data_IF_665632495027
#
_entry.id   IF_665632495027
#
_cell.length_a   1.000
_cell.length_b   1.000
_cell.length_c   1.000
_cell.angle_alpha   90.00
_cell.angle_beta   90.00
_cell.angle_gamma   90.00
#
_symmetry.space_group_name_H-M   'P 1'
#
loop_
_entity.id
_entity.type
_entity.pdbx_description
1 polymer ?
#
# COMPACT_ATOMS: atom_id res chain seq x y z
N UNK A 1 28.55 -8.26 30.55
CA UNK A 1 27.21 -8.21 29.62
C UNK A 1 27.73 -8.65 28.39
N UNK A 2 28.03 -9.22 27.18
CA UNK A 2 28.50 -9.37 26.28
C UNK A 2 27.10 -8.88 25.59
N UNK A 3 27.53 -8.30 24.25
CA UNK A 3 26.35 -7.57 23.20
C UNK A 3 25.94 -9.12 22.78
N UNK A 4 24.73 -9.14 22.49
CA UNK A 4 23.83 -10.41 21.80
C UNK A 4 24.20 -10.33 20.14
N UNK A 5 24.97 -11.22 19.53
CA UNK A 5 25.17 -11.72 18.36
C UNK A 5 23.88 -11.49 17.37
N UNK A 6 24.11 -10.16 16.42
CA UNK A 6 23.09 -10.20 15.60
C UNK A 6 23.04 -11.21 14.93
N UNK A 7 21.41 -11.83 14.58
CA UNK A 7 21.59 -13.53 13.68
C UNK A 7 22.52 -12.65 12.34
N UNK A 8 23.14 -14.01 12.06
CA UNK A 8 23.75 -13.83 10.35
C UNK A 8 22.81 -13.81 9.31
N UNK A 9 22.35 -12.76 8.59
CA UNK A 9 22.22 -12.46 7.73
C UNK A 9 22.26 -14.04 6.69
N UNK A 10 21.56 -15.05 6.15
CA UNK A 10 21.52 -15.68 5.73
C UNK A 10 22.08 -15.22 3.95
N UNK A 11 23.14 -15.94 3.28
CA UNK A 11 23.94 -15.62 2.17
C UNK A 11 22.67 -15.52 1.30
N UNK A 12 22.12 -14.41 0.62
CA UNK A 12 21.25 -14.39 -0.77
C UNK A 12 21.77 -15.69 -1.52
N UNK A 13 20.55 -16.25 -2.59
CA UNK A 13 21.29 -17.07 -3.23
C UNK A 13 21.79 -16.57 -4.77
N UNK A 14 22.89 -16.79 -5.17
CA UNK A 14 23.56 -16.58 -6.24
C UNK A 14 22.22 -16.94 -7.85
N UNK A 15 22.77 -15.58 -8.37
CA UNK A 15 21.47 -15.49 -9.58
C UNK A 15 21.27 -16.95 -10.69
N UNK A 16 22.05 -17.56 -10.66
CA UNK A 16 21.96 -18.78 -11.42
C UNK A 16 21.28 -19.36 -11.20
N UNK A 17 21.07 -19.37 -9.71
CA UNK A 17 19.80 -20.47 -8.59
C UNK A 17 19.04 -19.64 -8.80
N UNK A 18 18.14 -18.57 -8.99
CA UNK A 18 17.09 -17.67 -9.43
C UNK A 18 16.68 -18.19 -10.34
N UNK A 19 17.79 -17.95 -11.83
CA UNK A 19 17.35 -18.54 -13.00
C UNK A 19 16.83 -19.97 -13.18
N UNK A 20 17.61 -20.50 -12.75
CA UNK A 20 17.16 -22.02 -12.33
C UNK A 20 15.85 -22.28 -11.98
N UNK A 21 15.09 -22.03 -11.07
CA UNK A 21 14.41 -21.86 -10.19
C UNK A 21 12.82 -21.66 -11.20
N UNK A 22 13.20 -20.19 -11.58
CA UNK A 22 11.84 -19.25 -12.13
C UNK A 22 11.51 -18.96 -13.44
N UNK A 23 13.03 -19.78 -14.69
CA UNK A 23 12.78 -19.19 -15.85
C UNK A 23 12.00 -20.69 -16.22
N UNK A 24 10.78 -20.27 -16.25
CA UNK A 24 9.78 -21.24 -16.58
C UNK A 24 9.84 -21.70 -18.20
N UNK A 25 10.20 -20.78 -19.09
CA UNK A 25 10.47 -20.97 -20.48
C UNK A 25 11.27 -21.27 -20.66
N UNK A 26 12.62 -21.48 -20.72
CA UNK A 26 13.77 -21.91 -20.82
C UNK A 26 14.61 -21.31 -21.84
N UNK A 27 14.23 -19.90 -21.69
CA UNK A 27 15.22 -18.74 -22.04
C UNK A 27 16.67 -18.39 -21.59
N UNK A 28 17.32 -18.59 -20.56
CA UNK A 28 17.86 -18.36 -20.15
C UNK A 28 17.86 -17.41 -19.02
N UNK A 29 16.85 -17.00 -19.00
CA UNK A 29 16.69 -15.61 -18.15
C UNK A 29 15.30 -15.35 -17.29
N UNK A 30 15.36 -14.80 -16.59
CA UNK A 30 13.69 -14.77 -15.71
C UNK A 30 13.19 -13.04 -16.25
N UNK A 31 11.90 -13.18 -16.34
CA UNK A 31 11.06 -11.97 -16.98
C UNK A 31 9.70 -11.60 -16.05
N UNK A 32 10.26 -10.96 -15.62
CA UNK A 32 8.67 -10.17 -14.38
C UNK A 32 7.63 -9.70 -15.30
N UNK A 33 6.71 -10.26 -15.17
CA UNK A 33 5.38 -9.44 -15.62
C UNK A 33 4.68 -8.67 -14.29
N UNK A 34 4.51 -7.38 -14.70
CA UNK A 34 3.02 -6.42 -13.54
C UNK A 34 2.21 -5.94 -14.57
N UNK A 35 1.23 -6.71 -13.84
CA UNK A 35 -0.03 -6.02 -13.81
C UNK A 35 -0.53 -4.86 -12.64
N UNK A 36 -0.61 -3.76 -13.05
CA UNK A 36 -1.12 -2.76 -12.46
C UNK A 36 -2.71 -2.36 -12.70
N UNK A 37 -3.22 -2.28 -11.74
CA UNK A 37 -4.66 -1.70 -11.76
C UNK A 37 -4.76 -0.08 -11.73
N UNK A 38 -3.49 0.61 -11.68
CA UNK A 38 -3.16 2.05 -11.91
C UNK A 38 -2.36 2.20 -12.64
N UNK A 39 -2.44 3.69 -13.10
CA UNK A 39 -1.13 4.22 -13.85
C UNK A 39 0.16 4.24 -13.71
N UNK A 40 1.09 3.60 -14.26
CA UNK A 40 2.62 3.48 -13.72
C UNK A 40 3.46 4.60 -13.22
N UNK A 41 3.03 6.11 -13.29
CA UNK A 41 3.53 6.92 -12.87
C UNK A 41 2.37 8.06 -12.08
N UNK A 42 1.69 6.93 -11.36
CA UNK A 42 0.44 7.92 -10.26
C UNK A 42 0.94 8.41 -9.20
N UNK A 43 2.23 8.69 -8.50
CA UNK A 43 3.30 9.10 -7.81
C UNK A 43 3.36 7.95 -6.57
N UNK A 44 2.81 6.98 -6.83
CA UNK A 44 2.12 6.51 -5.09
C UNK A 44 1.82 4.57 -5.80
N UNK A 45 1.37 4.05 -5.58
CA UNK A 45 1.17 2.14 -5.07
C UNK A 45 1.76 1.60 -6.48
N UNK A 46 1.18 2.41 -7.77
CA UNK A 46 1.77 1.46 -8.84
C UNK A 46 2.67 2.07 -9.38
N UNK A 47 3.21 2.97 -9.35
CA UNK A 47 4.28 3.57 -9.66
C UNK A 47 5.61 2.97 -9.35
N UNK A 48 5.52 2.39 -7.41
CA UNK A 48 6.71 2.26 -7.02
C UNK A 48 6.56 0.32 -6.93
N UNK A 49 5.69 -0.05 -7.37
CA UNK A 49 5.65 -1.28 -7.92
C UNK A 49 6.21 -1.64 -9.34
N UNK A 50 6.00 -0.71 -10.37
CA UNK A 50 6.98 -0.84 -11.12
C UNK A 50 8.19 -0.43 -11.55
N UNK A 51 8.47 0.66 -10.71
CA UNK A 51 10.14 0.91 -10.58
C UNK A 51 10.87 0.07 -9.77
N UNK A 52 10.22 -0.84 -8.78
CA UNK A 52 10.64 -2.03 -7.86
C UNK A 52 11.12 -3.14 -9.73
N UNK A 53 10.03 -3.26 -10.00
CA UNK A 53 9.91 -4.60 -10.89
C UNK A 53 11.64 -4.00 -11.95
N UNK A 54 11.28 -2.80 -12.54
CA UNK A 54 12.65 -2.51 -13.19
C UNK A 54 14.00 -2.50 -12.65
N UNK A 55 13.94 -1.77 -11.16
CA UNK A 55 15.36 -1.78 -10.87
C UNK A 55 15.81 -3.49 -10.08
N UNK A 56 14.71 -4.19 -9.79
CA UNK A 56 14.93 -5.26 -8.98
C UNK A 56 15.70 -6.40 -10.41
N UNK A 57 15.51 -6.07 -11.29
CA UNK A 57 15.26 -6.72 -12.79
C UNK A 57 16.84 -6.50 -13.28
N UNK A 58 17.09 -5.14 -13.65
CA UNK A 58 18.46 -4.56 -13.95
C UNK A 58 19.46 -4.95 -12.83
N UNK A 59 19.51 -5.18 -11.16
CA UNK A 59 20.39 -5.57 -10.12
C UNK A 59 20.46 -6.66 -9.98
N UNK A 60 20.04 -7.86 -10.72
CA UNK A 60 19.81 -9.43 -10.73
C UNK A 60 19.97 -9.69 -12.18
N UNK A 61 20.13 -9.14 -13.20
CA UNK A 61 20.63 -9.53 -14.40
C UNK A 61 19.57 -9.95 -14.86
N UNK A 62 17.56 -9.95 -14.77
CA UNK A 62 17.12 -10.31 -15.35
C UNK A 62 16.52 -9.69 -16.37
N UNK A 63 15.92 -9.91 -17.63
CA UNK A 63 15.17 -8.98 -18.55
C UNK A 63 14.62 -8.31 -18.30
N UNK A 64 14.44 -6.97 -18.75
CA UNK A 64 13.46 -5.81 -18.95
C UNK A 64 12.23 -6.12 -18.23
N UNK A 65 11.25 -5.97 -17.28
CA UNK A 65 10.09 -6.42 -16.95
C UNK A 65 8.97 -6.00 -18.13
N UNK A 66 7.82 -6.58 -18.36
CA UNK A 66 7.28 -6.34 -19.15
C UNK A 66 5.51 -5.75 -18.36
N UNK A 67 5.15 -4.42 -18.66
CA UNK A 67 4.60 -3.69 -17.46
C UNK A 67 2.95 -3.63 -18.74
N UNK A 68 1.69 -3.96 -18.19
CA UNK A 68 0.51 -3.52 -18.67
C UNK A 68 0.36 -3.17 -17.52
N UNK A 69 -0.53 -1.72 -17.32
CA UNK A 69 -0.71 -0.52 -16.34
C UNK A 69 -1.96 0.21 -16.69
N UNK A 70 -2.56 0.74 -15.72
CA UNK A 70 -4.63 1.58 -15.72
C UNK A 70 -4.73 0.38 -16.52
N UNK A 71 -5.15 -1.27 -15.73
CA UNK A 71 -5.88 -2.12 -15.88
C UNK A 71 -6.98 -1.57 -15.79
N UNK A 72 -8.51 -1.83 -16.09
CA UNK A 72 -10.21 -1.34 -15.45
C UNK A 72 -10.13 -3.48 -15.33
N UNK A 73 -11.33 -3.26 -14.32
CA UNK A 73 -11.74 -4.58 -14.20
C UNK A 73 -11.88 -5.56 -15.09
N UNK A 74 -12.72 -4.87 -15.75
CA UNK A 74 -13.27 -5.41 -17.42
C UNK A 74 -12.19 -5.96 -18.71
N UNK A 75 -11.22 -5.40 -17.87
CA UNK A 75 -9.95 -5.74 -18.99
C UNK A 75 -8.96 -6.62 -18.25
N UNK A 76 -9.20 -6.96 -17.31
CA UNK A 76 -7.79 -7.46 -16.51
C UNK A 76 -7.82 -9.03 -16.86
N UNK A 77 -8.69 -9.85 -17.15
CA UNK A 77 -8.23 -11.01 -17.45
C UNK A 77 -7.52 -11.18 -18.91
N UNK A 78 -7.92 -10.23 -20.02
CA UNK A 78 -7.33 -9.67 -21.03
C UNK A 78 -6.21 -9.89 -21.25
N UNK A 79 -5.58 -8.65 -20.02
CA UNK A 79 -4.39 -7.40 -19.82
C UNK A 79 -3.69 -8.80 -19.27
N UNK A 80 -3.68 -9.53 -18.30
CA UNK A 80 -3.12 -10.66 -17.51
C UNK A 80 -2.66 -11.70 -18.54
N UNK A 81 -3.81 -12.27 -19.16
CA UNK A 81 -3.65 -13.54 -20.32
C UNK A 81 -2.49 -13.01 -21.61
N UNK A 82 -2.38 -11.91 -21.96
CA UNK A 82 -1.46 -11.26 -22.93
C UNK A 82 -0.06 -10.92 -22.09
N UNK A 83 0.27 -10.74 -21.03
CA UNK A 83 1.52 -10.85 -20.36
C UNK A 83 1.84 -12.19 -20.34
N UNK A 84 1.07 -13.19 -19.80
CA UNK A 84 1.64 -14.50 -19.68
C UNK A 84 1.78 -14.95 -21.10
N UNK A 85 1.41 -14.90 -22.44
CA UNK A 85 1.44 -14.94 -23.34
C UNK A 85 2.84 -14.90 -24.25
N UNK A 86 3.14 -13.14 -23.18
CA UNK A 86 4.36 -12.73 -23.63
C UNK A 86 5.55 -13.40 -23.26
N UNK A 87 5.52 -14.91 -22.72
CA UNK A 87 6.71 -15.25 -21.93
C UNK A 87 7.04 -14.69 -20.26
N UNK A 88 6.75 -14.30 -20.07
CA UNK A 88 6.91 -13.98 -18.31
C UNK A 88 7.22 -15.36 -17.58
N UNK A 89 8.20 -15.00 -16.43
CA UNK A 89 7.90 -16.30 -15.61
C UNK A 89 7.36 -15.96 -13.98
N UNK A 90 7.68 -14.89 -14.08
CA UNK A 90 6.69 -14.17 -12.71
C UNK A 90 5.72 -13.31 -12.80
N UNK A 91 4.48 -13.20 -12.48
CA UNK A 91 3.57 -12.16 -12.66
C UNK A 91 3.33 -11.98 -11.46
N UNK A 92 3.29 -10.41 -11.41
CA UNK A 92 3.16 -9.80 -10.18
C UNK A 92 1.74 -8.89 -10.55
N UNK A 93 0.83 -9.07 -9.56
CA UNK A 93 -0.67 -8.42 -10.05
C UNK A 93 -0.56 -7.43 -8.59
N UNK A 94 -0.98 -6.41 -9.13
CA UNK A 94 -0.89 -5.12 -8.03
C UNK A 94 -2.28 -4.38 -8.44
N UNK A 95 -3.40 -4.89 -7.56
CA UNK A 95 -3.71 -5.70 -6.73
C UNK A 95 -4.81 -5.92 -6.74
N UNK A 96 -5.93 -5.49 -5.44
CA UNK A 96 -7.39 -7.02 -5.56
C UNK A 96 -8.11 -6.09 -6.55
N UNK A 97 -8.17 -4.97 -7.18
CA UNK A 97 -8.90 -4.33 -8.17
C UNK A 97 -9.12 -5.29 -9.41
N UNK A 98 -7.75 -5.74 -10.42
CA UNK A 98 -8.25 -6.60 -10.92
C UNK A 98 -7.60 -7.95 -10.81
N UNK A 99 -7.86 -8.64 -9.58
CA UNK A 99 -7.62 -9.83 -8.67
C UNK A 99 -8.78 -11.37 -9.36
N UNK A 100 -10.09 -10.49 -9.68
CA UNK A 100 -11.05 -11.14 -10.03
C UNK A 100 -10.85 -12.65 -11.05
N UNK A 101 -10.16 -12.37 -12.62
CA UNK A 101 -9.63 -13.36 -12.98
C UNK A 101 -8.68 -14.52 -12.67
N UNK A 102 -8.07 -14.21 -11.51
CA UNK A 102 -6.71 -15.36 -11.01
C UNK A 102 -6.71 -16.61 -10.97
N UNK A 103 -8.40 -16.59 -10.43
CA UNK A 103 -8.42 -18.66 -10.49
C UNK A 103 -8.08 -19.48 -11.66
N UNK A 104 -8.85 -18.63 -12.65
CA UNK A 104 -8.82 -18.63 -13.80
C UNK A 104 -7.68 -19.27 -14.83
N UNK A 105 -7.23 -17.83 -14.74
CA UNK A 105 -5.71 -17.76 -14.83
C UNK A 105 -4.57 -18.72 -14.66
N UNK A 106 -4.59 -18.73 -13.39
CA UNK A 106 -3.64 -19.67 -12.49
C UNK A 106 -3.90 -21.39 -12.97
N UNK A 107 -5.32 -21.64 -13.39
CA UNK A 107 -5.17 -22.79 -13.91
C UNK A 107 -4.35 -23.03 -15.48
N UNK A 108 -5.18 -21.71 -16.68
CA UNK A 108 -4.88 -21.74 -17.62
C UNK A 108 -2.74 -22.02 -18.29
N UNK A 109 -2.05 -20.63 -17.05
CA UNK A 109 -0.92 -20.59 -17.11
C UNK A 109 -0.26 -21.15 -16.04
N UNK A 110 -0.20 -22.45 -15.82
CA UNK A 110 0.16 -23.15 -14.76
C UNK A 110 2.03 -23.06 -14.57
N UNK A 111 2.64 -22.83 -15.57
CA UNK A 111 4.09 -22.65 -15.81
C UNK A 111 4.48 -21.22 -15.23
N UNK A 112 3.82 -20.42 -14.80
CA UNK A 112 3.97 -18.96 -14.37
C UNK A 112 3.61 -19.12 -12.52
N UNK A 113 4.95 -18.50 -12.02
CA UNK A 113 4.77 -18.08 -10.88
C UNK A 113 3.74 -17.17 -10.51
N UNK A 114 2.67 -17.15 -10.29
CA UNK A 114 1.78 -15.82 -9.78
C UNK A 114 1.80 -15.33 -8.67
N UNK A 115 1.79 -14.08 -8.30
CA UNK A 115 2.01 -13.31 -7.57
C UNK A 115 0.75 -12.26 -7.05
N UNK A 116 0.21 -12.19 -5.91
CA UNK A 116 -0.61 -10.76 -6.21
C UNK A 116 -0.69 -10.32 -4.75
N UNK A 117 -0.41 -9.03 -4.57
CA UNK A 117 -0.60 -8.23 -3.37
C UNK A 117 -2.11 -7.96 -3.02
N UNK A 118 -3.03 -8.99 -2.77
CA UNK A 118 -4.44 -9.14 -2.96
C UNK A 118 -5.17 -8.28 -1.75
N UNK A 119 -4.68 -7.57 -1.00
CA UNK A 119 -5.63 -7.30 0.30
C UNK A 119 -6.01 -8.54 0.84
N UNK A 120 -6.78 -7.81 2.49
CA UNK A 120 -7.85 -8.83 2.85
C UNK A 120 -9.43 -9.11 2.33
N UNK A 121 -9.55 -10.51 2.21
CA UNK A 121 -10.75 -11.18 2.26
C UNK A 121 -10.36 -12.22 1.02
N UNK A 122 -9.39 -11.74 0.09
CA UNK A 122 -8.92 -13.35 -1.17
C UNK A 122 -8.58 -14.08 -0.99
N UNK A 123 -9.36 -15.12 -0.89
CA UNK A 123 -9.37 -16.72 -1.16
C UNK A 123 -8.15 -17.41 -1.43
N UNK A 124 -7.21 -17.97 -0.43
CA UNK A 124 -5.97 -18.97 -1.13
C UNK A 124 -6.73 -19.50 -2.60
N UNK A 125 -5.62 -19.49 -3.39
CA UNK A 125 -5.69 -20.42 -4.66
C UNK A 125 -4.51 -21.11 -4.89
N UNK A 126 -4.92 -22.37 -5.37
CA UNK A 126 -3.73 -23.03 -5.74
C UNK A 126 -2.97 -22.66 -7.02
N UNK A 127 -1.97 -22.64 -7.37
CA UNK A 127 -1.19 -21.74 -7.99
C UNK A 127 -0.60 -20.32 -8.17
N UNK A 128 -1.31 -19.87 -6.96
CA UNK A 128 -1.08 -18.52 -6.79
C UNK A 128 -0.62 -17.97 -5.32
N UNK A 129 0.77 -17.49 -5.15
CA UNK A 129 0.99 -16.54 -3.74
C UNK A 129 0.32 -15.41 -3.71
N UNK A 130 -0.03 -15.03 -2.11
CA UNK A 130 -0.47 -14.19 -2.24
C UNK A 130 0.19 -13.17 -0.59
N UNK A 131 0.16 -12.01 -0.82
CA UNK A 131 0.59 -11.27 -0.09
C UNK A 131 -0.41 -10.30 0.68
N UNK A 132 -0.68 -9.65 1.64
CA UNK A 132 -1.73 -8.98 2.73
C UNK A 132 -1.10 -8.12 3.49
N UNK A 133 -1.44 -7.07 3.43
CA UNK A 133 -1.41 -6.37 5.18
C UNK A 133 -2.61 -6.16 5.93
N UNK A 134 -2.27 -5.67 6.76
CA UNK A 134 -3.81 -5.26 7.40
C UNK A 134 -4.28 -3.57 7.62
N UNK A 135 -4.84 -3.41 7.14
CA UNK A 135 -5.08 -1.97 6.25
C UNK A 135 -5.77 -1.09 8.02
N UNK A 136 -6.57 -1.78 8.78
CA UNK A 136 -7.06 -1.29 10.35
C UNK A 136 -6.07 -0.83 10.74
N UNK A 137 -4.81 -2.05 11.19
CA UNK A 137 -3.56 -2.03 12.38
C UNK A 137 -2.73 -0.74 11.26
N UNK A 138 -2.37 -0.28 10.30
CA UNK A 138 -1.95 0.52 9.64
C UNK A 138 -2.41 1.71 9.59
N UNK A 139 -3.73 2.15 9.56
CA UNK A 139 -4.80 3.20 9.37
C UNK A 139 -4.86 3.54 11.09
N UNK A 140 -4.62 2.74 11.84
CA UNK A 140 -4.33 3.27 13.41
C UNK A 140 -3.55 4.05 13.75
N UNK A 141 -2.20 3.93 12.96
CA UNK A 141 -0.55 3.98 13.65
C UNK A 141 -1.39 5.81 12.80
N UNK A 142 -1.68 5.73 11.63
CA UNK A 142 -1.99 7.02 10.88
C UNK A 142 -2.50 7.77 11.36
N UNK A 143 -3.93 7.52 12.52
CA UNK A 143 -4.94 8.19 13.49
C UNK A 143 -3.82 8.89 14.21
N UNK A 144 -3.22 7.88 14.76
CA UNK A 144 -2.34 8.58 16.00
C UNK A 144 -1.06 9.87 15.78
N UNK A 145 -0.57 9.41 14.80
CA UNK A 145 0.19 10.24 13.98
C UNK A 145 -0.57 11.50 13.45
N UNK A 146 -1.65 11.50 12.62
CA UNK A 146 -2.67 12.56 12.33
C UNK A 146 -3.26 13.56 14.02
N UNK A 147 -3.46 12.56 14.79
CA UNK A 147 -3.85 13.49 15.74
C UNK A 147 -2.90 14.13 16.59
N UNK A 148 -1.65 13.79 17.14
CA UNK A 148 -0.50 14.55 17.18
C UNK A 148 -0.37 15.92 16.80
N UNK A 149 -0.30 15.35 15.25
CA UNK A 149 0.18 16.81 14.48
C UNK A 149 -1.16 17.91 14.19
N UNK A 150 -2.26 17.72 14.56
CA UNK A 150 -3.21 18.37 14.64
C UNK A 150 -3.51 18.88 16.16
N UNK A 151 -3.64 18.44 17.20
CA UNK A 151 -3.16 18.61 18.69
C UNK A 151 -2.06 20.35 18.50
N UNK A 152 -0.75 19.73 17.92
CA UNK A 152 0.62 20.76 17.81
C UNK A 152 0.10 21.68 16.75
N UNK A 153 -0.75 21.73 15.54
CA UNK A 153 -1.33 22.43 14.99
C UNK A 153 -2.32 23.55 15.48
N UNK A 154 -2.83 22.83 16.42
CA UNK A 154 -4.10 23.75 17.48
C UNK A 154 -5.08 23.63 16.65
N UNK A 155 -5.75 22.83 15.54
CA UNK A 155 -6.67 22.10 14.95
C UNK A 155 -7.27 21.04 15.39
N UNK A 156 -9.09 20.98 15.18
CA UNK A 156 -9.75 19.85 15.68
C UNK A 156 -10.55 18.83 14.51
N UNK A 157 -10.82 19.99 13.10
CA UNK A 157 -11.16 18.75 12.08
C UNK A 157 -10.12 18.42 10.84
N UNK A 158 -10.19 17.62 10.36
CA UNK A 158 -9.56 16.97 9.51
C UNK A 158 -10.44 16.85 8.13
N UNK A 159 -10.13 15.98 6.98
CA UNK A 159 -10.56 15.43 5.92
C UNK A 159 -10.22 14.36 5.59
N UNK A 160 -10.97 13.04 5.12
CA UNK A 160 -10.29 11.80 4.55
C UNK A 160 -10.73 12.51 2.96
N UNK A 161 -9.85 12.29 1.75
CA UNK A 161 -10.16 12.24 0.66
C UNK A 161 -10.30 10.97 -0.12
N UNK A 162 -11.10 10.13 -0.32
CA UNK A 162 -11.27 9.01 -0.58
C UNK A 162 -11.80 9.16 -2.08
N UNK A 163 -11.73 7.80 -2.79
CA UNK A 163 -12.75 7.47 -4.00
C UNK A 163 -14.00 7.67 -3.88
N UNK A 164 -14.66 6.06 -2.96
CA UNK A 164 -15.85 5.82 -3.41
C UNK A 164 -16.16 4.65 -2.36
N UNK A 165 -15.70 5.24 -1.22
CA UNK A 165 -16.37 4.30 0.22
C UNK A 165 -16.57 2.84 0.06
N UNK A 166 -15.29 2.40 -0.86
CA UNK A 166 -15.17 0.71 -0.94
C UNK A 166 -14.46 0.29 0.73
N UNK A 167 -14.61 -1.08 0.61
CA UNK A 167 -14.28 -1.65 1.62
C UNK A 167 -13.06 -1.41 2.44
N UNK A 168 -12.32 -1.33 1.97
CA UNK A 168 -10.42 -0.98 2.20
C UNK A 168 -10.55 0.73 2.82
N UNK A 169 -11.24 1.54 1.48
CA UNK A 169 -11.19 2.61 2.23
C UNK A 169 -12.21 3.08 3.60
N UNK A 170 -13.08 2.15 3.73
CA UNK A 170 -14.29 2.18 4.92
C UNK A 170 -13.03 1.92 6.11
N UNK A 171 -12.46 0.60 6.18
CA UNK A 171 -11.64 0.75 6.95
C UNK A 171 -10.43 1.63 7.59
N UNK A 172 -9.39 2.05 6.43
CA UNK A 172 -8.68 2.91 6.28
C UNK A 172 -9.23 3.80 7.22
N UNK A 173 -10.59 4.85 6.90
CA UNK A 173 -11.51 5.75 7.36
C UNK A 173 -11.02 5.83 9.06
N UNK A 174 -12.13 4.39 9.25
CA UNK A 174 -12.48 3.49 10.45
C UNK A 174 -11.50 3.96 11.32
N UNK A 175 -10.75 3.24 10.95
CA UNK A 175 -9.25 3.11 11.90
C UNK A 175 -8.42 4.60 11.68
N UNK A 176 -8.22 5.12 11.25
CA UNK A 176 -7.45 6.65 11.19
C UNK A 176 -8.48 7.46 12.18
N UNK A 177 -9.75 7.52 12.23
CA UNK A 177 -10.73 7.87 13.35
C UNK A 177 -10.43 7.48 14.59
N UNK A 178 -10.33 5.91 14.61
CA UNK A 178 -10.31 5.05 15.82
C UNK A 178 -8.81 5.50 16.81
N UNK A 179 -8.16 5.40 15.58
CA UNK A 179 -6.70 5.92 15.89
C UNK A 179 -6.55 7.67 16.64
N UNK A 180 -7.08 8.64 15.89
CA UNK A 180 -7.06 10.08 16.28
C UNK A 180 -8.06 10.08 17.63
N UNK A 181 -9.36 9.73 17.90
CA UNK A 181 -9.63 9.73 19.03
C UNK A 181 -9.48 8.67 20.72
N UNK A 182 -8.53 8.06 19.70
CA UNK A 182 -7.74 7.27 21.17
C UNK A 182 -7.07 8.30 21.82
N UNK A 183 -6.46 9.32 20.87
CA UNK A 183 -5.18 10.25 21.40
C UNK A 183 -6.15 11.42 22.43
N UNK A 184 -6.87 12.08 21.50
CA UNK A 184 -8.04 12.86 21.86
C UNK A 184 -9.68 12.72 21.01
N UNK A 185 -10.28 12.47 22.04
CA UNK A 185 -11.68 12.45 21.29
C UNK A 185 -12.49 13.30 20.42
N UNK A 186 -11.88 14.78 21.25
CA UNK A 186 -12.52 15.62 20.40
C UNK A 186 -12.01 16.05 19.20
N UNK A 187 -10.97 15.01 18.54
CA UNK A 187 -10.86 15.13 17.07
C UNK A 187 -11.72 14.68 15.55
N UNK A 188 -11.82 15.71 14.97
CA UNK A 188 -12.82 14.85 13.96
C UNK A 188 -12.35 14.92 12.45
N UNK A 189 -12.32 13.90 11.76
CA UNK A 189 -12.07 13.89 10.23
C UNK A 189 -13.90 13.47 9.63
N UNK A 190 -14.17 14.28 8.56
CA UNK A 190 -15.14 14.12 7.09
C UNK A 190 -14.20 12.97 6.21
N UNK A 191 -15.68 11.84 5.59
CA UNK A 191 -14.76 11.81 4.60
C UNK A 191 -15.60 12.18 3.34
N UNK A 192 -14.39 12.47 2.05
CA UNK A 192 -15.27 12.79 1.40
C UNK A 192 -14.49 11.91 0.07
N UNK A 193 -16.06 11.77 -1.10
CA UNK A 193 -15.90 10.70 -2.00
C UNK A 193 -15.24 12.13 -2.95
N UNK A 194 -14.11 11.43 -3.74
CA UNK A 194 -14.03 12.43 -5.24
C UNK A 194 -14.03 11.68 -6.37
N UNK A 195 -13.98 10.54 -6.32
CA UNK A 195 -13.90 9.72 -7.54
C UNK A 195 -15.24 8.52 -7.93
N UNK A 196 -15.65 8.14 -8.99
CA UNK A 196 -16.48 7.22 -8.94
C UNK A 196 -16.26 6.27 -8.98
N UNK A 197 -17.37 5.11 -8.02
CA UNK A 197 -17.01 3.67 -8.21
C UNK A 197 -16.96 2.78 -9.00
N UNK A 198 -16.04 1.66 -9.25
CA UNK A 198 -15.27 1.30 -7.44
C UNK A 198 -14.16 2.50 -7.69
N UNK A 199 -13.31 2.10 -8.69
CA UNK A 199 -11.79 3.10 -8.51
C UNK A 199 -11.38 4.11 -8.61
N UNK A 200 -11.87 4.91 -9.04
CA UNK A 200 -11.90 6.06 -9.27
C UNK A 200 -10.79 7.11 -8.61
N UNK A 201 -9.47 6.56 -8.15
CA UNK A 201 -8.55 7.58 -7.30
C UNK A 201 -7.45 8.43 -8.29
N UNK A 202 -8.42 8.53 -9.34
CA UNK A 202 -7.32 9.90 -10.68
C UNK A 202 -7.93 11.26 -10.51
N UNK A 203 -9.19 11.39 -9.90
CA UNK A 203 -9.98 12.66 -9.98
C UNK A 203 -9.26 14.09 -9.51
N UNK A 204 -8.04 14.15 -10.10
CA UNK A 204 -7.86 15.76 -9.77
C UNK A 204 -8.95 16.66 -9.10
N UNK A 205 -9.76 16.86 -10.20
CA UNK A 205 -10.87 18.36 -9.90
C UNK A 205 -11.36 18.41 -9.09
N UNK A 206 -11.66 16.74 -8.82
CA UNK A 206 -13.10 16.39 -7.34
C UNK A 206 -11.95 16.76 -6.26
N UNK A 207 -10.89 15.97 -6.29
CA UNK A 207 -10.47 15.78 -5.20
C UNK A 207 -9.73 17.41 -4.58
N UNK A 208 -9.14 18.28 -5.48
CA UNK A 208 -8.45 19.78 -5.16
C UNK A 208 -10.41 20.18 -4.23
N UNK A 209 -11.12 20.24 -5.36
CA UNK A 209 -12.22 20.93 -5.06
C UNK A 209 -13.09 20.46 -3.79
N UNK A 210 -12.86 19.23 -3.52
CA UNK A 210 -13.28 18.38 -1.73
C UNK A 210 -12.10 19.64 -1.26
N UNK A 211 -11.07 19.40 -1.13
CA UNK A 211 -10.35 20.32 -0.19
C UNK A 211 -10.49 21.66 0.07
N UNK A 212 -10.61 22.07 -0.94
CA UNK A 212 -10.70 23.64 -1.26
C UNK A 212 -12.13 24.07 0.17
N UNK A 213 -13.17 22.82 -0.23
CA UNK A 213 -14.69 22.92 0.68
C UNK A 213 -14.16 22.64 2.12
N UNK A 214 -13.02 21.46 2.22
CA UNK A 214 -12.88 21.17 3.88
C UNK A 214 -12.24 22.28 4.69
N UNK A 215 -11.29 22.82 3.62
CA UNK A 215 -10.38 23.85 4.33
C UNK A 215 -11.36 25.43 4.59
N UNK A 216 -12.07 25.39 3.72
CA UNK A 216 -13.37 26.68 4.19
C UNK A 216 -14.70 26.67 5.45
N UNK A 217 -14.40 25.34 5.15
CA UNK A 217 -15.14 24.66 6.87
C UNK A 217 -14.61 24.22 8.22
N UNK A 218 -12.95 24.56 8.06
CA UNK A 218 -11.89 24.76 8.78
C UNK A 218 -10.95 23.81 8.91
N UNK A 219 -11.24 23.01 7.86
CA UNK A 219 -10.15 21.34 7.99
C UNK A 219 -8.22 22.15 8.15
N UNK A 220 -7.71 21.53 9.41
CA UNK A 220 -6.26 21.94 9.40
C UNK A 220 -5.24 20.61 8.57
N UNK A 221 -6.03 19.72 8.66
CA UNK A 221 -4.94 18.28 7.81
C UNK A 221 -6.18 17.61 6.64
N UNK A 222 -5.22 17.40 5.83
CA UNK A 222 -5.72 16.17 5.26
C UNK A 222 -5.10 14.86 4.93
N UNK A 223 -6.13 13.96 4.75
CA UNK A 223 -5.43 12.65 3.96
C UNK A 223 -6.06 12.53 2.88
N UNK A 224 -5.21 12.43 2.19
CA UNK A 224 -4.78 11.64 0.77
C UNK A 224 -4.91 10.62 0.37
N UNK A 225 -6.29 9.56 0.16
CA UNK A 225 -6.18 8.20 -0.17
C UNK A 225 -6.77 8.34 -1.40
N UNK A 226 -5.88 8.53 -2.14
CA UNK A 226 -5.61 8.71 -3.80
C UNK A 226 -4.58 8.31 -4.43
N UNK A 227 -4.84 7.83 -5.69
CA UNK A 227 -3.74 7.68 -6.93
C UNK A 227 -3.36 8.84 -7.60
N UNK A 228 -3.67 9.20 -8.27
CA UNK A 228 -3.16 9.25 -9.71
C UNK A 228 -3.63 11.69 -9.40
N UNK A 229 -4.53 11.60 -8.36
CA UNK A 229 -5.31 12.61 -7.42
C UNK A 229 -4.09 13.36 -6.30
N UNK A 230 -3.50 12.23 -5.85
CA UNK A 230 -2.54 12.56 -4.91
C UNK A 230 -1.88 13.78 -4.56
N UNK A 231 -1.09 13.99 -5.75
CA UNK A 231 -0.10 14.95 -6.12
C UNK A 231 -0.74 16.42 -6.61
N UNK A 232 -1.94 16.60 -6.93
CA UNK A 232 -3.18 17.61 -7.10
C UNK A 232 -3.70 17.89 -5.67
N UNK A 233 -4.10 16.85 -4.84
CA UNK A 233 -4.47 17.26 -3.46
C UNK A 233 -3.38 17.96 -2.60
N UNK A 234 -2.23 17.19 -2.67
CA UNK A 234 -0.95 17.78 -1.55
C UNK A 234 -0.55 18.92 -2.30
N UNK A 235 -1.20 19.63 -3.07
CA UNK A 235 -0.34 20.70 -3.93
C UNK A 235 -1.63 21.69 -3.45
N UNK A 236 -2.66 21.39 -3.45
CA UNK A 236 -3.83 22.65 -3.10
C UNK A 236 -3.63 22.57 -1.63
N UNK A 237 -3.10 21.52 -0.61
CA UNK A 237 -3.10 21.54 0.60
C UNK A 237 -2.14 22.35 1.01
N UNK A 238 -1.07 22.56 0.05
CA UNK A 238 0.16 22.99 0.36
C UNK A 238 0.11 24.70 0.16
N UNK A 239 -0.82 24.64 -0.71
CA UNK A 239 -1.50 26.38 -0.95
C UNK A 239 -2.25 26.71 0.37
N UNK A 240 -3.14 25.86 0.46
CA UNK A 240 -3.82 25.96 1.53
C UNK A 240 -3.18 26.02 3.14
N UNK A 241 -1.72 25.70 3.28
CA UNK A 241 -1.03 26.03 4.16
C UNK A 241 -1.73 25.10 5.66
N UNK A 242 -2.55 23.86 4.86
CA UNK A 242 -2.97 22.88 5.92
C UNK A 242 -1.54 21.57 5.82
N UNK A 243 -1.84 20.90 6.84
CA UNK A 243 -0.86 19.43 6.94
C UNK A 243 -1.95 18.75 6.20
N UNK A 244 -1.02 17.53 5.68
CA UNK A 244 -1.29 17.20 4.20
C UNK A 244 -0.42 15.12 4.27
N UNK A 245 -1.03 14.67 4.55
CA UNK A 245 -0.37 13.17 4.57
C UNK A 245 -1.01 12.29 3.25
N UNK A 246 0.02 11.89 2.55
CA UNK A 246 -0.12 10.55 1.20
C UNK A 246 -0.86 9.19 1.62
N UNK A 247 -1.12 8.95 0.66
CA UNK A 247 -1.60 7.33 0.81
C UNK A 247 -0.27 6.65 0.09
N UNK A 248 0.57 5.76 0.68
CA UNK A 248 0.99 4.71 -0.31
C UNK A 248 2.57 4.77 -0.19
N UNK A 249 2.99 5.99 -0.35
CA UNK A 249 4.64 5.58 -0.95
C UNK A 249 5.35 5.66 0.01
N UNK A 250 6.26 5.54 0.52
CA UNK A 250 7.58 5.54 1.30
C UNK A 250 8.38 6.28 0.88
N UNK A 251 8.26 7.52 0.36
CA UNK A 251 9.35 8.37 -0.41
C UNK A 251 9.16 9.71 0.28
N UNK A 252 7.52 9.70 0.60
CA UNK A 252 7.04 11.09 0.69
C UNK A 252 7.89 12.19 1.26
N UNK A 253 8.52 11.99 2.16
CA UNK A 253 9.41 12.74 3.34
C UNK A 253 11.04 13.31 2.05
N UNK A 254 11.44 13.03 1.29
CA UNK A 254 12.03 13.50 0.57
C UNK A 254 11.91 13.96 -0.52
N UNK A 255 10.95 13.94 -1.57
CA UNK A 255 10.40 14.35 -2.67
C UNK A 255 11.11 15.61 -2.67
N UNK A 256 11.14 16.27 -3.83
CA UNK A 256 11.60 17.73 -4.04
C UNK A 256 10.41 18.24 -5.46
N UNK A 257 8.79 17.87 -4.73
CA UNK A 257 8.39 18.19 -5.73
C UNK A 257 7.47 19.92 -5.39
N UNK A 258 7.97 20.57 -4.56
CA UNK A 258 7.50 21.76 -4.27
C UNK A 258 5.93 21.47 -3.23
N UNK A 259 5.64 20.45 -2.82
CA UNK A 259 4.33 20.07 -2.03
C UNK A 259 4.89 19.58 -0.98
N UNK A 260 4.99 20.62 0.22
CA UNK A 260 4.81 20.26 1.87
C UNK A 260 3.97 19.55 2.70
N UNK A 261 4.36 18.11 2.14
CA UNK A 261 4.42 16.62 2.53
C UNK A 261 4.13 17.01 4.20
N UNK A 262 3.31 16.52 5.20
CA UNK A 262 3.46 16.31 6.53
C UNK A 262 3.79 15.08 7.22
N UNK A 263 3.46 13.80 5.94
CA UNK A 263 3.95 12.90 6.63
C UNK A 263 2.84 11.84 5.20
N UNK A 264 3.13 10.45 5.52
CA UNK A 264 2.74 9.58 4.80
C UNK A 264 2.09 8.47 5.64
N UNK A 265 1.67 7.87 4.89
CA UNK A 265 0.65 5.97 5.29
C UNK A 265 0.95 5.79 4.58
N UNK A 266 2.39 4.55 4.70
CA UNK A 266 2.92 4.14 4.15
C UNK A 266 1.93 2.48 4.12
N UNK A 267 1.89 1.80 2.57
CA UNK A 267 1.35 0.65 2.52
C UNK A 267 1.64 0.68 0.75
N UNK A 268 3.30 0.90 0.49
CA UNK A 268 3.82 1.12 -1.09
C UNK A 268 4.19 -0.66 -1.29
N UNK A 269 3.55 -0.39 -2.54
CA UNK A 269 3.66 -1.86 -3.81
C UNK A 269 5.12 -2.21 -4.14
N UNK A 270 6.48 -1.16 -4.45
CA UNK A 270 7.28 -1.66 -4.19
C UNK A 270 8.21 -2.22 -3.44
N UNK A 271 7.65 -1.41 -2.09
CA UNK A 271 8.47 -1.89 -0.86
C UNK A 271 7.59 -3.72 -0.12
N UNK A 272 6.49 -3.84 -0.31
CA UNK A 272 5.64 -5.03 -0.36
C UNK A 272 6.54 -6.00 -1.86
N UNK A 273 6.56 -5.67 -3.17
CA UNK A 273 6.77 -6.31 -3.82
C UNK A 273 8.40 -6.88 -3.55
N UNK A 274 9.60 -5.71 -2.83
CA UNK A 274 10.70 -6.19 -2.55
C UNK A 274 10.33 -7.27 -1.85
N UNK A 275 9.98 -7.08 -0.41
CA UNK A 275 9.62 -8.17 0.76
C UNK A 275 9.31 -9.55 -0.04
N UNK A 276 7.99 -9.70 -0.62
CA UNK A 276 7.56 -10.79 -1.41
C UNK A 276 8.34 -11.36 -2.62
N UNK A 277 9.33 -10.47 -3.03
CA UNK A 277 10.27 -11.51 -3.92
C UNK A 277 11.26 -12.23 -3.19
N UNK A 278 11.82 -11.77 -1.92
CA UNK A 278 12.98 -12.83 -1.18
C UNK A 278 12.39 -13.55 -0.86
N UNK A 279 10.80 -13.34 -0.14
CA UNK A 279 10.18 -14.83 0.55
C UNK A 279 9.69 -15.85 -0.78
N UNK A 280 9.62 -15.14 -1.90
CA UNK A 280 9.29 -16.09 -3.58
C UNK A 280 10.87 -17.15 -3.31
N UNK A 281 11.68 -16.11 -3.71
CA UNK A 281 12.97 -16.78 -3.62
C UNK A 281 13.93 -17.69 -2.75
N UNK A 282 13.35 -17.13 -1.66
CA UNK A 282 13.67 -18.35 -0.29
C UNK A 282 12.93 -19.98 -0.07
N UNK A 283 11.34 -19.42 -0.84
CA UNK A 283 10.70 -20.57 -0.94
C UNK A 283 9.64 -20.56 0.58
N UNK A 284 9.42 -19.31 1.16
CA UNK A 284 8.91 -19.06 2.46
C UNK A 284 7.24 -18.28 2.23
N UNK A 285 7.38 -17.69 0.86
CA UNK A 285 5.99 -17.15 0.22
C UNK A 285 5.88 -18.30 -0.92
N UNK A 286 5.45 -19.36 -1.08
CA UNK A 286 4.65 -20.49 -1.92
C UNK A 286 3.74 -20.44 -2.57
N UNK A 287 3.51 -20.70 -3.88
CA UNK A 287 1.92 -20.84 -4.27
C UNK A 287 1.30 -21.57 -3.83
N UNK A 288 -0.35 -20.96 -3.42
CA UNK A 288 -1.00 -21.72 -2.50
C UNK A 288 -1.00 -20.96 -0.77
N UNK A 289 -0.28 -20.16 -0.99
CA UNK A 289 -0.08 -19.78 0.41
C UNK A 289 -0.30 -17.66 0.82
N UNK A 290 -0.79 -17.57 1.62
CA UNK A 290 -0.83 -15.98 1.93
C UNK A 290 -0.23 -15.94 3.27
N UNK A 291 1.12 -14.67 2.79
CA UNK A 291 1.75 -14.32 3.67
C UNK A 291 1.41 -12.75 4.56
N UNK A 292 0.88 -12.31 5.36
CA UNK A 292 0.44 -11.36 6.20
C UNK A 292 1.80 -10.70 6.66
N UNK A 293 1.85 -9.61 5.75
CA UNK A 293 2.85 -8.47 6.21
C UNK A 293 2.86 -7.94 7.37
N UNK A 294 3.33 -7.94 8.49
CA UNK A 294 3.68 -7.01 9.93
C UNK A 294 3.03 -5.60 9.49
N UNK A 295 2.66 -4.90 10.76
CA UNK A 295 2.39 -3.94 11.05
C UNK A 295 3.93 -3.23 11.93
N UNK A 296 5.16 -2.85 11.02
CA UNK A 296 6.14 -1.82 11.24
C UNK A 296 6.74 -0.84 11.10
N UNK A 297 7.64 -0.11 11.93
CA UNK A 297 8.28 0.88 10.98
C UNK A 297 9.08 0.58 10.10
N UNK A 298 9.16 1.59 9.09
CA UNK A 298 9.77 0.93 7.45
C UNK A 298 9.17 0.10 6.61
N UNK A 299 8.45 -0.65 7.19
CA UNK A 299 7.55 -1.78 6.04
C UNK A 299 6.31 -0.75 5.59
N UNK A 300 5.35 -0.64 6.89
CA UNK A 300 4.16 0.29 6.95
C UNK A 300 3.48 0.79 8.10
N UNK A 301 2.63 1.72 7.63
CA UNK A 301 2.02 2.48 8.64
C UNK A 301 2.21 3.86 8.57
N UNK A 302 2.24 5.04 9.80
CA UNK A 302 2.46 6.31 9.72
C UNK A 302 3.75 6.76 9.71
N UNK A 303 4.54 7.41 8.34
CA UNK A 303 5.56 7.58 8.63
C UNK A 303 5.47 9.58 8.75
N UNK A 304 6.02 10.44 9.22
CA UNK A 304 6.03 11.76 9.60
C UNK A 304 6.91 12.58 9.20
N UNK A 305 6.96 13.37 8.58
CA UNK A 305 8.28 14.34 7.85
C UNK A 305 8.34 15.36 8.92
N UNK A 306 9.90 14.68 9.65
CA UNK A 306 10.89 16.06 10.94
C UNK A 306 9.84 15.62 12.22
N UNK A 307 9.03 14.46 12.42
CA UNK A 307 8.26 14.31 13.48
C UNK A 307 8.67 14.72 15.01
N UNK A 308 7.60 15.71 15.74
CA UNK A 308 8.68 16.53 16.64
C UNK A 308 8.75 14.84 17.70
N UNK A 309 9.39 14.73 19.16
CA UNK A 309 9.66 13.77 19.88
C UNK A 309 8.42 13.60 20.78
N UNK A 310 7.13 14.19 20.89
CA UNK A 310 5.83 13.69 21.09
C UNK A 310 5.08 12.91 20.33
N UNK A 311 5.12 13.59 19.01
CA UNK A 311 4.63 12.43 17.62
C UNK A 311 5.64 11.09 17.25
N UNK A 312 7.04 11.27 17.83
CA UNK A 312 7.52 9.87 17.80
C UNK A 312 7.21 8.99 18.56
N UNK A 313 6.98 9.68 19.88
CA UNK A 313 7.03 8.65 21.23
C UNK A 313 5.30 8.03 20.83
N UNK A 314 4.71 9.32 20.33
CA UNK A 314 3.24 8.62 20.22
C UNK A 314 3.20 7.14 19.02
N UNK A 315 4.11 7.60 18.45
CA UNK A 315 3.74 6.39 17.16
C UNK A 315 5.00 4.90 17.55
N UNK A 316 5.53 5.40 18.55
CA UNK A 316 6.64 4.02 18.95
C UNK A 316 5.70 3.25 19.64
N UNK A 317 4.94 3.88 20.61
CA UNK A 317 3.88 3.53 21.32
C UNK A 317 3.03 2.43 20.55
N UNK A 318 2.28 2.88 19.67
CA UNK A 318 1.37 2.91 18.41
C UNK A 318 1.86 1.53 18.49
N UNK A 319 2.76 1.66 17.25
CA UNK A 319 3.42 0.66 16.73
C UNK A 319 4.03 -1.01 18.18
N UNK A 320 4.40 -0.38 18.97
CA UNK A 320 4.84 -0.95 20.44
C UNK A 320 3.41 -1.96 21.03
N UNK A 321 2.32 -1.46 20.41
CA UNK A 321 0.68 -2.26 21.00
C UNK A 321 0.40 -3.20 19.86
N UNK A 322 0.83 -2.53 18.95
CA UNK A 322 0.39 -3.83 17.64
C UNK A 322 1.35 -5.05 17.51
N UNK A 323 2.63 -4.64 17.77
CA UNK A 323 3.57 -5.56 17.69
C UNK A 323 3.78 -6.40 19.18
N UNK A 324 2.81 -6.14 20.08
CA UNK A 324 2.87 -7.00 21.21
C UNK A 324 2.06 -7.64 21.73
N UNK A 325 0.79 -7.44 20.21
CA UNK A 325 -0.84 -8.20 19.84
C UNK A 325 -1.78 -7.62 21.37
N UNK A 326 -1.38 -6.15 21.86
CA UNK A 326 -2.75 -6.10 22.83
C UNK A 326 -3.92 -6.59 22.13
N UNK A 327 -4.77 -7.27 23.06
CA UNK A 327 -5.75 -8.06 23.04
C UNK A 327 -7.28 -6.63 22.73
N UNK A 328 -7.09 -5.46 23.38
CA UNK A 328 -7.92 -4.63 23.62
C UNK A 328 -8.13 -4.12 21.89
N UNK A 329 -6.63 -3.58 21.69
CA UNK A 329 -6.07 -2.86 20.27
C UNK A 329 -6.95 -4.07 19.27
N UNK A 330 -6.24 -4.85 19.25
CA UNK A 330 -6.35 -6.01 17.97
C UNK A 330 -7.62 -6.41 18.06
N UNK A 331 -8.80 -6.48 19.10
CA UNK A 331 -9.87 -6.85 19.45
C UNK A 331 -10.80 -5.46 18.48
N UNK A 332 -10.28 -4.33 19.04
CA UNK A 332 -11.12 -3.13 17.99
C UNK A 332 -11.04 -2.90 16.92
N UNK A 333 -9.43 -2.91 15.90
CA UNK A 333 -8.96 -3.42 15.39
C UNK A 333 -10.09 -4.20 14.12
N UNK A 334 -9.72 -5.72 14.83
CA UNK A 334 -10.90 -6.77 13.94
C UNK A 334 -12.27 -6.48 14.06
N UNK A 335 -12.80 -5.70 15.01
CA UNK A 335 -14.21 -5.19 14.52
C UNK A 335 -14.43 -4.39 13.56
N UNK A 336 -13.50 -3.16 13.24
CA UNK A 336 -13.31 -2.58 12.09
C UNK A 336 -13.06 -3.10 10.85
N UNK A 337 -12.10 -4.15 10.84
CA UNK A 337 -12.03 -4.94 9.35
C UNK A 337 -13.56 -5.97 8.96
N UNK A 338 -13.63 -6.12 9.93
CA UNK A 338 -14.90 -7.31 10.72
C UNK A 338 -16.35 -6.22 9.67
N UNK A 339 -16.59 -5.44 10.17
CA UNK A 339 -17.07 -4.35 9.66
C UNK A 339 -17.51 -3.79 8.35
N UNK A 340 -15.91 -3.01 8.04
CA UNK A 340 -16.08 -2.46 6.55
C UNK A 340 -16.27 -4.08 5.27
N UNK A 341 -15.44 -5.13 6.07
CA UNK A 341 -15.43 -5.90 5.05
C UNK A 341 -16.91 -7.16 4.89
N UNK A 342 -18.09 -6.62 5.48
CA UNK A 342 -18.93 -7.34 5.64
C UNK A 342 -20.34 -6.61 4.98
N UNK A 343 -19.97 -5.19 5.13
CA UNK A 343 -20.70 -4.40 4.23
C UNK A 343 -21.13 -4.17 2.58
N UNK A 344 -19.86 -5.52 1.63
CA UNK A 344 -19.65 -5.07 0.24
C UNK A 344 -20.72 -6.34 -0.14
#
# INVERSE_FOLDING_TARGET
EEPAEEPAEEPEPEVDEVVAAFDANGDGTVTIGVAAAGPRDDGGYYQSLVDFAETFSAENGFAPPIVSDNIGADDAARAMADLAQQGVDILMVGASEIAEPLPDLTEQFPDIFWYCNCGAGFPELPGLAQATDWGAAIHYTAGVAMAQVMIEAGTTKSVFLGCCEINFEVEAYDAVVFGMQSVDPSLTMEYVSTGDYPYDFNNAANATAALQTAVADGAGLAYAYLGGALEPAGQAATEAGIAVFAAGPVDICSRDDGISWTGSVVFDGGVYAAQAIRLIISGDLAEGSTYQFPTEPGLNGADVCGASADTQGALDEAFGLLAAYDGELMGALGGISSEAYSAG
#
